data_IF_796436433925
#
_entry.id   IF_796436433925
#
_cell.length_a   1.000
_cell.length_b   1.000
_cell.length_c   1.000
_cell.angle_alpha   90.00
_cell.angle_beta   90.00
_cell.angle_gamma   90.00
#
_symmetry.space_group_name_H-M   'P 1'
#
loop_
_entity.id
_entity.type
_entity.pdbx_description
1 polymer ?
#
# COMPACT_ATOMS: atom_id res chain seq x y z
N UNK A 1 11.79 12.09 -6.14
CA UNK A 1 11.15 12.07 -7.07
C UNK A 1 12.26 13.08 -8.09
N UNK A 2 12.42 12.75 -9.20
CA UNK A 2 13.31 13.80 -10.28
C UNK A 2 12.26 14.39 -11.54
N UNK A 3 13.10 15.28 -12.02
CA UNK A 3 12.54 15.77 -13.07
C UNK A 3 14.00 16.43 -14.09
N UNK A 4 13.59 16.11 -15.72
CA UNK A 4 14.34 15.75 -16.27
C UNK A 4 15.86 15.16 -15.49
N UNK A 5 16.29 13.94 -14.83
CA UNK A 5 16.95 13.50 -13.75
C UNK A 5 17.39 14.20 -12.71
N UNK A 6 16.94 15.58 -12.73
CA UNK A 6 17.66 16.01 -11.41
C UNK A 6 16.32 15.99 -10.34
N UNK A 7 17.09 15.78 -9.16
CA UNK A 7 16.37 15.72 -7.71
C UNK A 7 15.24 16.82 -7.97
N UNK A 8 13.98 16.19 -7.47
CA UNK A 8 13.10 17.60 -6.81
C UNK A 8 12.90 17.53 -5.84
N UNK A 9 12.64 18.21 -4.39
CA UNK A 9 12.71 18.55 -3.34
C UNK A 9 11.42 18.14 -3.26
N UNK A 10 10.48 17.53 -2.62
CA UNK A 10 9.16 17.25 -2.26
C UNK A 10 9.21 17.14 -0.35
N UNK A 11 7.63 17.42 -0.20
CA UNK A 11 7.40 17.95 0.98
C UNK A 11 6.04 16.27 1.02
N UNK A 12 5.50 15.42 1.87
CA UNK A 12 4.62 14.84 2.30
C UNK A 12 3.98 15.50 3.46
N UNK A 13 2.27 16.31 3.29
CA UNK A 13 2.10 16.77 3.42
C UNK A 13 0.56 15.71 4.39
N UNK A 14 0.25 14.83 3.74
CA UNK A 14 -0.98 14.02 4.63
C UNK A 14 -0.84 12.63 4.14
N UNK A 15 -1.29 11.52 4.53
CA UNK A 15 -1.81 10.42 4.06
C UNK A 15 -3.08 10.37 2.73
N UNK A 16 -3.35 9.75 2.14
CA UNK A 16 -4.69 9.48 1.67
C UNK A 16 -5.56 8.58 2.20
N UNK A 17 -4.92 7.78 2.73
CA UNK A 17 -5.30 6.45 3.17
C UNK A 17 -4.48 5.92 4.14
N UNK A 18 -5.20 4.83 4.83
CA UNK A 18 -4.97 3.32 5.33
C UNK A 18 -5.30 2.17 4.49
N UNK A 19 -4.48 0.89 4.56
CA UNK A 19 -5.16 -0.29 3.88
C UNK A 19 -5.18 -0.17 2.71
N UNK A 20 -6.10 -0.78 1.36
CA UNK A 20 -6.75 -0.76 0.77
C UNK A 20 -6.10 -1.13 -0.84
N UNK A 21 -5.19 -2.11 -0.60
CA UNK A 21 -4.55 -3.06 -1.16
C UNK A 21 -4.57 -4.49 -1.19
N UNK A 22 -4.53 -5.32 -2.13
CA UNK A 22 -4.49 -6.65 -1.88
C UNK A 22 -3.27 -7.18 -2.86
N UNK A 23 -3.15 -8.69 -2.17
CA UNK A 23 -1.90 -9.78 -3.78
C UNK A 23 -3.49 -10.30 -4.00
N UNK A 24 -3.39 -10.54 -4.85
CA UNK A 24 -4.39 -11.28 -5.33
C UNK A 24 -3.29 -12.46 -6.99
N UNK A 25 -4.02 -13.53 -7.15
CA UNK A 25 -3.56 -14.51 -7.44
C UNK A 25 -3.96 -15.20 -8.95
N UNK A 26 -3.40 -15.51 -9.80
CA UNK A 26 -4.46 -16.35 -10.57
C UNK A 26 -4.95 -17.47 -10.44
N UNK A 27 -5.74 -18.03 -10.94
CA UNK A 27 -6.87 -18.64 -10.85
C UNK A 27 -6.21 -20.16 -10.87
N UNK A 28 -5.14 -20.30 -12.12
CA UNK A 28 -4.77 -22.12 -12.05
C UNK A 28 -4.02 -22.23 -9.98
N UNK A 29 -4.27 -21.22 -9.34
CA UNK A 29 -3.41 -21.52 -8.12
C UNK A 29 -4.48 -22.23 -7.15
N UNK A 30 -5.58 -21.77 -7.26
CA UNK A 30 -6.82 -22.03 -6.16
C UNK A 30 -6.44 -22.98 -5.38
N UNK A 31 -6.25 -24.51 -5.78
CA UNK A 31 -5.69 -25.93 -5.31
C UNK A 31 -4.62 -25.49 -3.84
N UNK A 32 -4.04 -24.25 -4.59
CA UNK A 32 -2.54 -23.99 -3.78
C UNK A 32 -3.29 -23.93 -2.21
N UNK A 33 -4.41 -23.43 -2.27
CA UNK A 33 -4.69 -22.48 -0.84
C UNK A 33 -4.34 -21.58 0.13
N UNK A 34 -3.04 -21.35 -1.11
CA UNK A 34 -2.46 -20.05 -0.67
C UNK A 34 -3.24 -18.77 -0.24
N UNK A 35 -2.70 -18.19 0.89
CA UNK A 35 -3.21 -17.11 2.01
C UNK A 35 -2.33 -15.92 2.10
N UNK A 36 -2.38 -15.99 3.33
CA UNK A 36 -1.44 -14.88 4.45
C UNK A 36 -0.07 -15.15 4.29
N UNK A 37 0.06 -16.75 4.20
CA UNK A 37 1.23 -17.22 4.02
C UNK A 37 1.42 -17.68 2.28
N UNK A 38 2.57 -17.35 2.00
CA UNK A 38 2.89 -17.23 0.52
C UNK A 38 3.39 -18.90 0.06
N UNK A 39 3.96 -19.48 1.28
CA UNK A 39 4.76 -21.00 1.20
C UNK A 39 4.45 -21.81 0.72
N UNK A 40 3.06 -22.06 0.10
CA UNK A 40 2.29 -22.86 -0.35
C UNK A 40 2.64 -22.61 -1.88
N UNK A 41 3.33 -21.44 -2.77
CA UNK A 41 3.48 -20.91 -3.63
C UNK A 41 5.03 -21.49 -4.15
N UNK A 42 6.30 -21.89 -2.95
CA UNK A 42 7.30 -22.20 -3.43
C UNK A 42 7.17 -23.27 -4.49
N UNK A 43 7.20 -24.17 -4.08
CA UNK A 43 7.35 -25.58 -4.74
C UNK A 43 6.22 -25.56 -5.86
N UNK A 44 5.65 -24.90 -6.27
CA UNK A 44 4.84 -24.87 -7.51
C UNK A 44 5.25 -23.74 -8.38
N UNK A 45 6.19 -22.81 -7.83
CA UNK A 45 7.18 -21.91 -8.71
C UNK A 45 8.09 -22.18 -8.84
N UNK A 46 8.85 -23.12 -8.25
CA UNK A 46 10.29 -24.45 -8.42
C UNK A 46 10.14 -25.22 -9.70
N UNK A 47 8.59 -25.66 -9.55
CA UNK A 47 8.22 -26.48 -10.19
C UNK A 47 8.00 -25.85 -11.67
N UNK A 48 7.29 -24.97 -12.06
CA UNK A 48 7.05 -23.84 -13.18
C UNK A 48 8.25 -23.57 -14.01
N UNK A 49 9.37 -23.11 -13.03
CA UNK A 49 10.53 -23.06 -13.49
C UNK A 49 11.51 -23.97 -14.07
N UNK A 50 11.65 -24.96 -13.16
CA UNK A 50 12.25 -26.00 -13.77
C UNK A 50 11.55 -26.65 -15.35
N UNK A 51 10.14 -26.45 -15.09
CA UNK A 51 9.78 -26.52 -16.81
C UNK A 51 10.25 -25.47 -17.85
N UNK A 52 10.58 -24.90 -17.59
CA UNK A 52 11.53 -23.42 -18.28
C UNK A 52 10.61 -22.46 -18.21
N UNK A 53 9.46 -22.28 -17.85
CA UNK A 53 8.09 -21.24 -17.72
C UNK A 53 8.86 -20.36 -16.59
N UNK A 54 8.62 -19.27 -17.39
CA UNK A 54 8.59 -17.90 -16.06
C UNK A 54 7.78 -17.72 -15.44
N UNK A 55 7.88 -17.26 -14.08
CA UNK A 55 7.24 -17.19 -12.76
C UNK A 55 7.33 -15.49 -12.81
N UNK A 56 5.62 -14.85 -13.24
CA UNK A 56 5.62 -13.28 -13.10
C UNK A 56 4.82 -12.99 -11.97
N UNK A 57 5.13 -12.04 -11.38
CA UNK A 57 4.90 -11.03 -10.74
C UNK A 57 4.67 -9.51 -10.45
N UNK A 58 3.48 -9.02 -10.42
CA UNK A 58 3.15 -7.35 -10.84
C UNK A 58 3.01 -6.22 -9.76
N UNK A 59 3.72 -5.51 -10.12
CA UNK A 59 3.71 -4.12 -9.41
C UNK A 59 3.36 -2.98 -10.43
N UNK A 60 2.67 -2.11 -9.70
CA UNK A 60 2.79 -0.79 -10.41
C UNK A 60 4.26 0.31 -10.44
N UNK A 61 4.65 0.20 -9.32
CA UNK A 61 5.73 0.95 -9.54
C UNK A 61 7.33 0.49 -8.57
N UNK A 62 8.03 0.47 -8.84
CA UNK A 62 9.47 -0.33 -8.18
C UNK A 62 9.90 0.67 -7.07
N UNK A 63 9.66 0.13 -6.13
CA UNK A 63 10.06 0.86 -4.34
C UNK A 63 8.94 1.65 -4.00
N UNK A 64 7.95 1.13 -4.90
CA UNK A 64 6.73 1.54 -3.98
C UNK A 64 6.16 0.62 -3.65
N UNK A 65 4.51 1.16 -2.62
CA UNK A 65 3.81 0.54 -2.00
C UNK A 65 3.63 -1.36 -2.12
N UNK A 66 3.09 -0.97 -3.92
CA UNK A 66 2.46 -2.55 -3.85
C UNK A 66 4.06 -3.42 -4.47
N UNK A 67 5.13 -2.23 -4.28
CA UNK A 67 6.70 -3.11 -4.24
C UNK A 67 6.83 -4.01 -3.37
N UNK A 68 6.84 -3.27 -2.39
CA UNK A 68 7.02 -3.43 -0.73
C UNK A 68 6.28 -4.50 -0.85
N UNK A 69 4.97 -4.71 -0.93
CA UNK A 69 4.17 -5.86 0.19
C UNK A 69 4.18 -6.82 -1.08
N UNK A 70 4.18 -7.07 -1.91
CA UNK A 70 4.30 -8.69 -2.82
C UNK A 70 5.79 -8.91 -2.43
N UNK A 71 6.84 -8.17 -2.17
CA UNK A 71 8.12 -8.79 -2.07
C UNK A 71 8.12 -9.02 -0.45
N UNK A 72 7.81 -8.36 0.36
CA UNK A 72 7.60 -8.74 1.52
C UNK A 72 6.85 -9.84 1.90
N UNK A 73 5.37 -10.38 1.10
CA UNK A 73 4.53 -11.43 1.61
C UNK A 73 5.57 -12.24 0.59
N UNK A 74 6.08 -12.73 -0.48
CA UNK A 74 7.11 -13.53 -1.00
C UNK A 74 7.82 -13.75 -0.11
N UNK A 75 8.55 -12.84 0.31
CA UNK A 75 10.09 -13.24 1.21
C UNK A 75 9.65 -13.94 2.24
N UNK A 76 8.34 -13.54 3.42
CA UNK A 76 8.20 -14.36 4.33
C UNK A 76 7.55 -15.70 4.42
N UNK A 77 7.41 -16.22 2.94
CA UNK A 77 7.00 -17.94 2.63
C UNK A 77 8.46 -18.18 1.92
N UNK A 78 9.42 -17.25 2.19
CA UNK A 78 11.05 -18.32 1.77
C UNK A 78 10.75 -17.90 0.39
N UNK A 79 10.12 -17.27 -0.15
CA UNK A 79 10.13 -16.99 -2.05
C UNK A 79 10.88 -15.87 -2.13
N UNK A 80 12.10 -16.09 -3.10
CA UNK A 80 12.98 -14.96 -2.98
C UNK A 80 12.67 -13.70 -4.36
N UNK A 81 12.08 -12.80 -4.42
CA UNK A 81 11.32 -12.12 -5.29
C UNK A 81 12.52 -11.68 -6.34
N UNK A 82 14.01 -12.08 -6.30
CA UNK A 82 14.53 -10.94 -7.32
C UNK A 82 15.32 -12.60 -8.12
N UNK A 83 15.18 -13.37 -7.23
CA UNK A 83 15.98 -15.03 -7.51
C UNK A 83 14.57 -15.88 -8.32
N UNK A 84 13.48 -15.97 -7.59
CA UNK A 84 12.60 -17.05 -7.79
C UNK A 84 11.49 -16.40 -8.92
N UNK A 85 10.96 -15.02 -8.71
CA UNK A 85 9.80 -14.87 -9.62
C UNK A 85 10.74 -13.37 -10.56
N UNK A 86 10.26 -13.10 -11.72
CA UNK A 86 10.13 -11.53 -12.21
C UNK A 86 9.33 -11.00 -11.72
N UNK A 87 9.83 -9.62 -11.47
CA UNK A 87 8.80 -8.55 -11.07
C UNK A 87 8.88 -8.15 -12.36
N UNK A 88 7.20 -7.52 -12.40
CA UNK A 88 7.08 -6.86 -13.83
C UNK A 88 6.14 -5.63 -13.56
N UNK A 89 6.32 -4.40 -14.01
CA UNK A 89 5.75 -3.18 -14.06
C UNK A 89 4.31 -3.08 -14.81
N UNK A 90 3.00 -3.24 -14.18
CA UNK A 90 1.78 -3.00 -15.02
C UNK A 90 1.19 -2.21 -14.30
N UNK A 91 0.05 -1.09 -15.21
CA UNK A 91 -0.42 0.08 -14.90
C UNK A 91 -1.90 -0.66 -14.12
N UNK A 92 -2.51 -0.10 -13.33
CA UNK A 92 -3.02 -0.67 -12.22
C UNK A 92 -4.94 -1.31 -13.22
N UNK A 93 -4.89 -0.16 -14.14
CA UNK A 93 -5.93 -0.54 -14.92
C UNK A 93 -6.18 -1.76 -16.32
N UNK A 94 -4.94 -2.29 -16.12
CA UNK A 94 -4.44 -3.49 -17.28
C UNK A 94 -3.76 -4.54 -16.41
N UNK A 95 -3.79 -4.64 -14.81
CA UNK A 95 -3.82 -5.62 -14.54
C UNK A 95 -5.01 -6.99 -14.23
N UNK A 96 -5.91 -6.56 -14.28
CA UNK A 96 -6.96 -8.29 -14.64
C UNK A 96 -6.64 -8.04 -15.88
N UNK A 97 -6.49 -7.51 -16.62
CA UNK A 97 -6.60 -7.99 -18.71
C UNK A 97 -5.51 -9.04 -18.74
N UNK A 98 -4.35 -8.54 -18.22
CA UNK A 98 -3.09 -9.41 -18.22
C UNK A 98 -3.38 -10.45 -17.59
N UNK A 99 -4.07 -10.89 -16.74
CA UNK A 99 -3.59 -11.91 -15.40
C UNK A 99 -4.85 -12.56 -16.11
N UNK A 100 -5.63 -11.97 -17.16
CA UNK A 100 -6.83 -13.49 -17.71
C UNK A 100 -6.12 -13.73 -18.91
N UNK A 101 -4.93 -13.07 -19.65
CA UNK A 101 -4.34 -13.84 -20.58
C UNK A 101 -3.60 -14.16 -20.69
N UNK A 102 -2.71 -14.88 -18.86
CA UNK A 102 -2.13 -15.52 -18.33
C UNK A 102 -0.18 -14.67 -18.03
N UNK A 103 -0.53 -13.41 -18.58
CA UNK A 103 0.80 -12.80 -18.43
C UNK A 103 1.36 -12.63 -17.31
N UNK A 104 0.63 -13.05 -16.49
CA UNK A 104 1.38 -12.72 -15.06
C UNK A 104 0.86 -13.91 -14.08
N UNK A 105 1.25 -14.43 -12.87
CA UNK A 105 0.81 -14.90 -11.95
C UNK A 105 0.47 -14.58 -10.52
N UNK A 106 0.84 -13.40 -10.24
CA UNK A 106 0.22 -12.93 -8.80
C UNK A 106 0.20 -11.27 -9.20
N UNK A 107 -0.14 -10.51 -8.82
CA UNK A 107 -0.58 -9.00 -8.73
C UNK A 107 -0.35 -8.40 -6.93
N UNK A 108 0.20 -7.43 -6.50
CA UNK A 108 -0.32 -6.31 -5.50
C UNK A 108 -0.32 -5.21 -6.29
N UNK A 109 -1.93 -4.70 -6.06
CA UNK A 109 -2.65 -3.72 -6.22
C UNK A 109 -3.42 -2.94 -5.52
N UNK A 110 -4.03 -1.45 -5.96
CA UNK A 110 -4.98 -0.52 -5.08
C UNK A 110 -6.07 -1.51 -5.37
N UNK A 111 -7.28 -1.36 -5.20
CA UNK A 111 -8.74 -1.15 -5.31
C UNK A 111 -9.00 -0.48 -6.44
N UNK A 112 -9.80 -0.40 -7.33
CA UNK A 112 -10.76 -1.47 -7.79
C UNK A 112 -10.50 -3.05 -8.38
N UNK A 113 -8.96 -3.16 -8.41
CA UNK A 113 -8.95 -4.20 -9.54
C UNK A 113 -8.55 -5.65 -8.84
N UNK A 114 -8.51 -5.73 -7.35
CA UNK A 114 -8.45 -6.73 -6.60
C UNK A 114 -10.24 -7.36 -6.98
N UNK A 115 -11.08 -6.45 -6.78
CA UNK A 115 -12.86 -6.76 -6.70
C UNK A 115 -13.12 -7.27 -8.10
N UNK A 116 -12.50 -6.17 -9.17
CA UNK A 116 -12.63 -6.61 -10.34
C UNK A 116 -12.31 -8.28 -11.02
N UNK A 117 -11.20 -8.51 -10.37
CA UNK A 117 -10.84 -9.62 -10.88
C UNK A 117 -11.43 -10.92 -10.20
N UNK A 118 -11.84 -10.99 -8.88
CA UNK A 118 -12.71 -12.14 -8.61
C UNK A 118 -14.21 -11.91 -8.60
N UNK A 119 -14.71 -10.66 -9.00
CA UNK A 119 -16.36 -10.35 -9.86
C UNK A 119 -15.89 -11.40 -11.10
N UNK A 120 -14.81 -11.56 -12.16
CA UNK A 120 -14.56 -11.48 -13.20
C UNK A 120 -14.43 -13.32 -13.29
N UNK A 121 -13.75 -14.12 -11.94
CA UNK A 121 -13.90 -15.51 -11.86
C UNK A 121 -12.37 -16.05 -12.96
N UNK A 122 -11.42 -14.20 -12.75
CA UNK A 122 -10.13 -14.64 -13.32
C UNK A 122 -8.81 -15.33 -12.52
N UNK A 123 -9.43 -14.91 -11.81
CA UNK A 123 -8.62 -15.07 -10.04
C UNK A 123 -9.23 -14.47 -8.95
N UNK A 124 -8.01 -14.74 -7.55
CA UNK A 124 -8.49 -14.44 -6.49
C UNK A 124 -7.64 -13.89 -5.45
N UNK A 125 -8.35 -13.12 -4.11
CA UNK A 125 -7.55 -12.36 -3.58
C UNK A 125 -6.50 -13.29 -2.58
N UNK A 126 -5.69 -13.53 -2.22
CA UNK A 126 -4.40 -14.39 -1.52
C UNK A 126 -4.76 -13.41 0.05
N UNK A 127 -4.51 -12.44 0.12
CA UNK A 127 -4.78 -11.86 1.49
C UNK A 127 -4.61 -9.94 1.20
N UNK A 128 -5.39 -9.29 2.02
CA UNK A 128 -5.24 -7.76 2.15
C UNK A 128 -4.19 -7.61 2.54
N UNK A 129 -3.87 -6.19 2.29
CA UNK A 129 -2.25 -5.43 2.65
C UNK A 129 -2.70 -5.57 4.37
N UNK A 130 -3.73 -4.81 4.47
CA UNK A 130 -4.08 -4.56 5.95
C UNK A 130 -4.07 -6.16 6.82
N UNK A 131 -3.94 -7.23 6.44
CA UNK A 131 -3.76 -8.84 6.57
C UNK A 131 -2.38 -9.03 7.32
N UNK A 132 -1.27 -7.91 6.13
CA UNK A 132 0.11 -8.22 6.30
C UNK A 132 0.74 -6.82 7.87
N UNK A 133 -0.05 -5.84 7.33
CA UNK A 133 0.36 -5.00 8.41
C UNK A 133 -0.60 -3.78 8.60
N UNK A 134 -1.32 -4.41 9.93
CA UNK A 134 -2.82 -3.66 10.10
C UNK A 134 -2.74 -1.98 10.25
N UNK A 135 -3.51 -1.25 9.63
CA UNK A 135 -3.42 -0.11 9.27
C UNK A 135 -2.22 0.61 8.80
N UNK A 136 -1.71 0.03 7.67
CA UNK A 136 -0.45 0.48 7.28
C UNK A 136 -0.54 2.07 6.54
N UNK A 137 0.26 2.68 6.21
CA UNK A 137 -0.09 3.62 5.15
C UNK A 137 0.21 3.35 3.90
N UNK A 138 -0.71 4.27 3.41
CA UNK A 138 -0.89 3.95 1.55
C UNK A 138 -0.49 5.22 1.09
N UNK A 139 -1.20 5.82 0.25
CA UNK A 139 -0.66 6.95 -0.54
C UNK A 139 -0.45 8.10 0.06
N UNK A 140 0.42 8.95 0.13
CA UNK A 140 0.71 10.08 0.42
C UNK A 140 -0.07 11.27 -0.56
N UNK A 141 -0.31 12.82 0.00
CA UNK A 141 -0.18 13.60 -0.70
C UNK A 141 1.42 14.22 -0.80
N UNK A 142 1.62 14.56 -1.89
CA UNK A 142 3.17 15.16 -1.93
C UNK A 142 3.17 16.06 -2.63
N UNK A 143 3.84 17.37 -1.96
CA UNK A 143 3.60 18.86 -2.92
C UNK A 143 5.71 19.28 -3.31
N UNK A 144 5.74 19.98 -4.20
CA UNK A 144 7.00 20.65 -4.55
C UNK A 144 7.40 21.49 -3.17
N UNK A 145 8.45 20.95 -2.27
CA UNK A 145 8.74 22.11 -1.69
C UNK A 145 9.30 23.52 -1.84
N UNK A 146 9.79 23.56 -3.03
CA UNK A 146 9.51 24.93 -3.20
C UNK A 146 8.38 25.80 -3.76
N UNK A 147 6.93 25.10 -3.83
CA UNK A 147 5.61 25.59 -4.26
C UNK A 147 4.85 25.98 -2.68
N UNK A 148 4.95 24.81 -1.89
CA UNK A 148 4.81 25.19 -0.55
C UNK A 148 5.34 26.28 0.64
N UNK A 149 6.58 26.30 0.50
CA UNK A 149 7.75 27.22 0.80
C UNK A 149 6.70 29.03 0.48
N UNK A 150 7.17 28.91 -1.20
CA UNK A 150 6.08 30.52 -1.58
C UNK A 150 4.37 30.20 -1.08
N UNK A 151 3.88 29.48 -0.75
CA UNK A 151 2.53 29.63 -0.81
C UNK A 151 1.94 28.65 0.51
N UNK A 152 2.50 29.54 1.59
CA UNK A 152 2.00 28.77 2.78
C UNK A 152 0.59 28.59 3.17
N UNK A 153 -0.03 29.54 2.56
CA UNK A 153 -1.46 29.87 3.57
C UNK A 153 -2.71 28.51 2.08
N UNK A 154 -2.06 29.01 0.76
CA UNK A 154 -2.69 28.02 -0.25
C UNK A 154 -2.19 26.58 0.04
N UNK A 155 -1.16 26.10 0.53
CA UNK A 155 -1.20 25.15 1.30
C UNK A 155 -1.93 24.57 2.08
N UNK A 156 -2.26 25.32 3.24
CA UNK A 156 -3.17 24.65 4.23
C UNK A 156 -3.63 24.74 3.61
N UNK A 157 -4.83 25.58 3.14
CA UNK A 157 -6.33 25.71 2.01
C UNK A 157 -6.58 24.37 1.68
N UNK A 158 -5.83 23.70 0.87
CA UNK A 158 -5.72 22.94 -0.13
C UNK A 158 -5.35 21.80 1.05
N UNK A 159 -4.82 21.40 1.97
CA UNK A 159 -4.38 20.54 2.62
C UNK A 159 -6.14 20.41 3.64
N UNK A 160 -6.64 21.36 3.55
CA UNK A 160 -7.80 21.46 4.88
C UNK A 160 -8.80 20.45 3.71
N UNK A 161 -9.58 21.20 2.22
CA UNK A 161 -9.99 20.59 1.54
C UNK A 161 -9.68 19.22 1.34
N UNK A 162 -8.81 18.34 1.61
CA UNK A 162 -8.69 16.93 1.28
C UNK A 162 -8.88 15.91 2.42
N UNK A 163 -8.48 17.20 4.10
CA UNK A 163 -9.48 16.33 5.31
C UNK A 163 -10.19 16.61 5.51
N UNK A 164 -11.15 17.44 5.01
CA UNK A 164 -12.75 17.51 5.03
C UNK A 164 -13.28 16.74 4.11
N UNK A 165 -12.75 15.91 2.51
CA UNK A 165 -12.98 14.94 1.84
C UNK A 165 -12.28 13.97 2.58
N UNK A 166 -11.65 13.85 3.26
CA UNK A 166 -11.02 12.34 3.91
C UNK A 166 -12.27 11.82 4.89
N UNK A 167 -12.71 12.99 5.75
CA UNK A 167 -13.66 12.77 6.58
C UNK A 167 -14.99 12.41 6.28
N UNK A 168 -15.38 12.84 5.06
CA UNK A 168 -16.52 12.36 3.84
C UNK A 168 -16.51 11.01 3.55
N UNK A 169 -15.30 10.75 3.07
CA UNK A 169 -14.95 9.28 2.58
C UNK A 169 -15.10 8.32 3.90
N UNK A 170 -15.00 8.63 4.61
CA UNK A 170 -15.20 7.74 5.58
C UNK A 170 -16.42 7.15 6.34
N UNK A 171 -17.32 8.25 6.34
CA UNK A 171 -18.95 7.88 6.28
C UNK A 171 -19.55 6.76 5.55
N UNK A 172 -19.82 6.15 6.52
CA UNK A 172 -20.66 4.72 5.50
C UNK A 172 -21.78 4.97 4.70
N UNK A 173 -22.43 6.07 5.23
CA UNK A 173 -23.56 7.37 4.36
C UNK A 173 -23.36 6.87 3.18
N UNK A 174 -21.70 7.59 2.93
CA UNK A 174 -21.08 8.42 1.74
C UNK A 174 -20.76 7.43 0.58
N UNK A 175 -20.58 5.92 1.23
CA UNK A 175 -20.23 4.87 0.07
C UNK A 175 -20.98 4.87 -0.85
N UNK A 176 -21.99 4.55 -0.84
CA UNK A 176 -22.84 4.41 -2.42
C UNK A 176 -23.03 5.57 -3.34
N UNK A 177 -22.82 6.71 -3.12
CA UNK A 177 -22.47 8.04 -3.56
C UNK A 177 -21.06 8.12 -4.15
N UNK A 178 -19.97 7.34 -3.26
CA UNK A 178 -18.43 7.44 -3.48
C UNK A 178 -18.40 6.52 -4.52
N UNK A 179 -18.75 5.19 -4.28
CA UNK A 179 -18.66 4.03 -5.28
C UNK A 179 -18.97 4.64 -6.99
N UNK A 180 -20.47 5.61 -6.87
CA UNK A 180 -21.08 5.96 -7.92
C UNK A 180 -20.13 6.94 -8.56
N UNK A 181 -19.23 7.68 -7.63
CA UNK A 181 -18.23 8.71 -8.32
C UNK A 181 -17.19 8.35 -8.75
N UNK A 182 -16.81 7.08 -8.36
CA UNK A 182 -15.54 6.67 -8.86
C UNK A 182 -15.72 5.44 -9.98
N UNK A 183 -16.74 4.83 -10.00
CA UNK A 183 -17.02 3.95 -11.26
C UNK A 183 -17.47 5.03 -12.61
N UNK A 184 -17.54 6.36 -12.97
CA UNK A 184 -17.89 7.10 -13.89
C UNK A 184 -16.47 7.13 -14.65
N UNK A 185 -16.44 7.27 -15.96
CA UNK A 185 -15.77 6.81 -17.11
C UNK A 185 -14.63 7.74 -17.08
N UNK A 186 -14.41 8.84 -16.38
CA UNK A 186 -13.44 9.83 -15.89
C UNK A 186 -12.73 9.62 -15.10
N UNK A 187 -13.38 8.30 -14.38
CA UNK A 187 -12.28 7.82 -12.86
C UNK A 187 -11.69 6.35 -13.41
N UNK A 188 -12.26 5.80 -12.81
CA UNK A 188 -11.68 4.18 -12.92
C UNK A 188 -12.70 3.37 -14.03
N UNK A 189 -13.69 3.91 -14.91
CA UNK A 189 -14.64 3.08 -15.62
C UNK A 189 -14.87 2.04 -15.42
N UNK A 190 -15.12 1.81 -14.21
CA UNK A 190 -15.65 0.42 -14.06
C UNK A 190 -16.91 0.15 -13.20
N UNK A 191 -17.80 -1.03 -12.59
CA UNK A 191 -19.09 -0.80 -12.45
C UNK A 191 -19.00 -0.55 -11.06
N UNK A 192 -19.88 0.45 -10.20
CA UNK A 192 -19.81 0.63 -9.03
C UNK A 192 -19.68 -0.48 -8.14
N UNK A 193 -20.80 -1.46 -8.36
CA UNK A 193 -20.55 -2.97 -7.76
C UNK A 193 -19.18 -3.56 -7.17
N UNK A 194 -18.22 -3.27 -8.41
CA UNK A 194 -16.60 -3.45 -7.96
C UNK A 194 -15.82 -2.79 -7.56
N UNK A 195 -16.40 -1.80 -6.80
CA UNK A 195 -16.14 -0.95 -5.83
C UNK A 195 -16.32 -1.03 -4.58
N UNK A 196 -17.46 -0.90 -4.16
CA UNK A 196 -18.67 -0.62 -3.33
C UNK A 196 -18.51 -2.20 -2.05
N UNK A 197 -18.61 -2.90 -2.67
CA UNK A 197 -17.87 -3.91 -1.30
C UNK A 197 -17.09 -3.63 -0.32
N UNK A 198 -15.55 -3.56 -0.98
CA UNK A 198 -14.76 -3.02 -0.24
C UNK A 198 -14.69 -2.16 0.37
N UNK A 199 -14.97 -0.96 -0.38
CA UNK A 199 -15.49 -0.15 0.47
C UNK A 199 -16.00 -0.03 1.55
N UNK A 200 -17.02 -0.61 1.70
CA UNK A 200 -17.62 -0.90 3.22
C UNK A 200 -17.19 -2.03 4.10
N UNK A 201 -15.90 -2.81 3.74
CA UNK A 201 -15.09 -3.73 4.08
C UNK A 201 -15.59 -5.26 3.75
N UNK A 202 -16.46 -5.27 2.99
CA UNK A 202 -17.09 -6.85 2.76
C UNK A 202 -15.93 -7.23 1.14
N UNK A 203 -15.73 -8.13 1.90
CA UNK A 203 -14.29 -8.72 0.75
C UNK A 203 -14.71 -10.07 0.43
N UNK A 204 -14.78 -10.25 -0.27
CA UNK A 204 -14.87 -11.77 -1.24
C UNK A 204 -13.62 -12.22 -1.82
N UNK A 205 -12.83 -13.09 -1.06
CA UNK A 205 -11.33 -13.22 -1.45
C UNK A 205 -11.56 -13.96 -2.88
N UNK A 206 -13.02 -14.82 -3.30
CA UNK A 206 -13.13 -15.24 -4.38
C UNK A 206 -12.26 -17.05 -4.65
N UNK A 207 -11.89 -17.42 -3.15
CA UNK A 207 -11.24 -18.68 -2.84
C UNK A 207 -12.21 -19.33 -2.09
N UNK A 208 -12.98 -19.15 -1.92
CA UNK A 208 -14.50 -19.19 -0.38
C UNK A 208 -14.64 -18.64 0.46
N UNK A 209 -13.09 -17.94 1.01
CA UNK A 209 -13.17 -16.79 1.66
C UNK A 209 -14.15 -15.85 1.87
N UNK A 210 -14.93 -15.81 2.41
CA UNK A 210 -15.40 -13.81 2.75
C UNK A 210 -15.57 -13.58 4.36
N UNK A 211 -15.33 -12.29 4.24
CA UNK A 211 -15.66 -11.51 5.33
C UNK A 211 -16.12 -10.35 5.40
N UNK A 212 -16.90 -10.19 6.22
CA UNK A 212 -17.69 -8.83 6.05
C UNK A 212 -17.80 -7.57 7.01
N UNK A 213 -17.77 -6.45 6.46
CA UNK A 213 -17.51 -5.58 8.22
C UNK A 213 -16.43 -5.05 9.03
N UNK A 214 -15.42 -5.95 8.07
CA UNK A 214 -13.67 -6.02 8.29
C UNK A 214 -13.09 -4.65 8.55
N UNK A 215 -12.77 -4.65 9.77
CA UNK A 215 -12.01 -3.17 9.91
C UNK A 215 -10.47 -3.25 9.51
N UNK A 216 -10.34 -3.94 8.68
CA UNK A 216 -8.81 -4.35 7.36
C UNK A 216 -9.37 -3.12 6.21
N UNK A 217 -10.38 -2.65 5.90
CA UNK A 217 -11.15 -1.76 5.15
C UNK A 217 -10.28 -0.34 4.74
N UNK A 218 -10.44 0.15 3.81
CA UNK A 218 -9.43 1.47 3.71
C UNK A 218 -10.45 2.58 4.31
N UNK A 219 -9.44 3.34 4.97
CA UNK A 219 -9.73 4.45 6.02
C UNK A 219 -9.11 5.68 5.41
N UNK A 220 -9.86 6.69 5.53
CA UNK A 220 -9.28 8.37 5.24
C UNK A 220 -8.22 8.83 6.26
N UNK A 221 -9.48 9.50 7.09
CA UNK A 221 -9.43 10.25 8.34
C UNK A 221 -9.95 9.36 9.82
N UNK A 222 -10.38 8.50 9.74
CA UNK A 222 -10.13 7.02 11.08
C UNK A 222 -9.55 6.53 11.49
N UNK A 223 -9.22 6.83 12.58
CA UNK A 223 -7.71 6.44 13.52
C UNK A 223 -6.57 6.57 12.71
N UNK A 224 -6.71 8.29 12.52
CA UNK A 224 -5.87 9.00 12.26
C UNK A 224 -5.17 9.03 11.24
N UNK A 225 -6.12 7.92 10.07
CA UNK A 225 -5.46 7.65 8.82
C UNK A 225 -4.68 8.67 7.90
N UNK A 226 -4.97 9.97 8.17
CA UNK A 226 -4.68 11.14 6.96
C UNK A 226 -3.44 11.43 7.57
N UNK A 227 -2.76 11.22 9.12
CA UNK A 227 -2.09 12.03 9.93
C UNK A 227 -0.33 11.42 8.99
N UNK A 228 0.41 11.80 8.89
CA UNK A 228 1.60 11.90 8.19
C UNK A 228 3.27 10.89 9.40
N UNK A 229 2.78 9.94 9.76
CA UNK A 229 3.33 9.88 10.85
C UNK A 229 4.60 9.41 10.08
N UNK A 230 5.73 9.87 11.20
CA UNK A 230 7.46 10.02 10.84
C UNK A 230 7.74 8.08 10.99
N UNK A 231 7.09 7.45 11.59
CA UNK A 231 7.38 5.69 12.17
C UNK A 231 7.31 5.02 10.81
N UNK A 232 6.05 5.58 9.72
CA UNK A 232 5.56 4.82 9.14
C UNK A 232 7.08 4.92 7.53
N UNK A 233 6.78 6.30 7.25
CA UNK A 233 8.15 6.63 6.69
C UNK A 233 9.72 6.08 6.66
N UNK A 234 10.14 5.91 8.00
CA UNK A 234 11.06 4.96 8.49
C UNK A 234 10.67 3.92 7.98
N UNK A 235 9.91 3.10 8.28
CA UNK A 235 9.72 1.97 7.65
C UNK A 235 9.83 1.60 6.18
N UNK A 236 9.28 2.37 5.18
CA UNK A 236 9.65 2.45 3.69
C UNK A 236 10.79 2.81 3.37
N UNK A 237 11.69 3.42 4.23
CA UNK A 237 13.04 3.92 4.03
C UNK A 237 13.82 2.21 4.05
N UNK A 238 13.14 1.55 5.08
CA UNK A 238 13.83 0.44 6.38
C UNK A 238 13.77 -0.49 4.94
N UNK A 239 12.69 -0.99 4.50
CA UNK A 239 12.32 -1.76 3.60
C UNK A 239 13.07 -1.38 1.88
N UNK A 240 13.56 -0.07 2.15
CA UNK A 240 14.03 0.25 0.82
C UNK A 240 15.53 -0.37 0.89
N UNK A 241 16.14 0.27 1.79
CA UNK A 241 17.49 -0.43 2.27
C UNK A 241 17.50 -2.36 2.32
N UNK A 242 16.68 -2.52 2.70
CA UNK A 242 15.95 -4.34 2.28
C UNK A 242 16.89 -4.51 0.95
N UNK A 243 15.79 -4.29 0.20
CA UNK A 243 16.17 -4.19 -0.84
C UNK A 243 16.96 -3.46 -1.79
N UNK A 244 18.09 -3.11 -1.21
CA UNK A 244 19.48 -2.30 -1.96
C UNK A 244 18.97 -1.30 -2.66
N UNK A 245 17.78 -0.75 -2.36
CA UNK A 245 17.31 0.62 -2.94
C UNK A 245 17.96 2.05 -2.43
N UNK A 246 18.41 1.87 -1.00
CA UNK A 246 18.95 2.89 -0.49
C UNK A 246 20.06 2.40 0.57
N UNK A 247 21.43 2.91 0.42
CA UNK A 247 22.22 2.66 1.32
C UNK A 247 21.81 1.94 2.88
N UNK A 248 23.26 1.12 2.99
CA UNK A 248 22.90 0.51 4.40
C UNK A 248 22.82 1.83 5.61
N UNK A 249 23.72 2.56 4.70
CA UNK A 249 23.99 4.05 6.18
C UNK A 249 23.37 5.12 5.96
N UNK A 250 22.22 5.00 5.18
CA UNK A 250 21.19 6.01 4.88
C UNK A 250 21.13 6.46 6.22
N UNK A 251 20.99 7.59 6.69
CA UNK A 251 20.71 8.32 7.98
C UNK A 251 18.66 8.72 7.91
N UNK A 252 18.38 8.05 8.14
CA UNK A 252 16.62 7.25 8.09
C UNK A 252 16.14 8.64 8.86
N UNK A 253 16.03 9.03 9.97
CA UNK A 253 15.69 10.27 10.90
C UNK A 253 16.38 11.11 10.13
N UNK A 254 17.14 11.98 9.59
CA UNK A 254 18.15 13.24 8.87
C UNK A 254 16.51 13.38 7.19
N UNK A 255 16.30 12.19 6.47
CA UNK A 255 15.70 12.26 5.34
C UNK A 255 14.13 12.47 6.06
N UNK A 256 13.76 11.33 6.56
CA UNK A 256 12.44 11.75 7.20
C UNK A 256 12.27 13.22 7.42
N UNK A 257 13.07 13.70 7.96
CA UNK A 257 12.90 15.35 9.06
C UNK A 257 12.96 16.34 7.82
N UNK A 258 13.87 15.56 6.57
CA UNK A 258 13.74 17.01 5.35
C UNK A 258 12.45 16.77 4.68
N UNK A 259 11.62 15.85 4.52
CA UNK A 259 10.24 15.50 3.59
C UNK A 259 8.81 15.62 4.41
N UNK A 260 8.69 14.58 5.63
CA UNK A 260 7.40 14.77 6.18
C UNK A 260 7.63 16.25 7.04
N UNK A 261 5.66 16.92 6.66
CA UNK A 261 5.37 17.68 7.34
C UNK A 261 4.58 17.83 8.12
N UNK A 262 3.83 16.93 8.77
CA UNK A 262 3.22 16.49 9.96
C UNK A 262 2.89 17.70 11.01
N UNK A 263 3.38 18.96 10.53
CA UNK A 263 3.59 20.42 11.23
C UNK A 263 2.57 21.08 10.42
N UNK A 264 2.15 21.06 8.58
CA UNK A 264 1.72 21.94 8.00
C UNK A 264 0.11 20.99 8.07
N UNK A 265 -0.10 19.93 8.29
CA UNK A 265 -0.99 18.69 8.34
C UNK A 265 -2.21 19.45 9.61
N UNK A 266 -0.94 19.51 10.83
CA UNK A 266 -1.69 19.90 12.19
C UNK A 266 -2.30 21.28 11.90
N UNK A 267 -1.76 21.82 11.34
CA UNK A 267 -2.32 23.47 11.05
C UNK A 267 -4.19 22.96 10.44
N UNK A 268 -3.47 22.37 9.35
CA UNK A 268 -4.70 22.37 8.50
C UNK A 268 -5.79 21.65 9.23
N UNK A 269 -5.54 20.33 10.11
CA UNK A 269 -6.60 20.08 10.94
C UNK A 269 -7.17 20.64 11.98
N UNK A 270 -7.08 21.39 12.60
CA UNK A 270 -7.16 22.93 13.41
C UNK A 270 -8.63 23.67 12.63
N UNK A 271 -7.79 23.99 11.27
CA UNK A 271 -8.73 24.93 10.53
C UNK A 271 -9.97 24.33 9.96
N UNK A 272 -10.04 23.05 10.19
CA UNK A 272 -11.80 21.83 9.64
C UNK A 272 -12.06 21.83 11.01
N UNK A 273 -11.46 22.02 12.55
CA UNK A 273 -11.82 21.97 13.32
C UNK A 273 -11.91 20.53 14.43
N UNK A 274 -10.56 20.12 13.57
CA UNK A 274 -10.25 18.81 14.09
C UNK A 274 -9.90 19.32 15.72
N UNK A 275 -9.88 18.48 16.60
CA UNK A 275 -9.46 18.62 18.19
C UNK A 275 -9.08 17.53 18.67
N UNK A 276 -8.71 17.35 19.81
CA UNK A 276 -8.20 15.86 20.88
C UNK A 276 -7.56 15.24 20.16
N UNK A 277 -8.04 13.58 20.20
CA UNK A 277 -7.29 12.51 19.59
C UNK A 277 -7.69 12.08 18.14
N UNK A 278 -7.83 13.49 17.29
CA UNK A 278 -8.02 13.22 15.73
C UNK A 278 -7.10 14.21 15.42
N UNK A 279 -5.70 15.10 16.43
CA UNK A 279 -4.92 15.37 15.89
C UNK A 279 -3.84 14.61 16.52
N UNK A 280 -2.80 13.68 16.15
CA UNK A 280 -2.03 12.72 17.03
C UNK A 280 -1.15 14.12 17.73
N UNK A 281 -0.39 13.72 19.07
CA UNK A 281 0.36 14.76 19.83
C UNK A 281 1.91 14.39 19.25
N UNK A 282 2.07 12.70 18.60
CA UNK A 282 3.13 12.11 18.56
C UNK A 282 3.29 12.12 17.08
N UNK A 283 4.83 12.07 16.51
CA UNK A 283 4.97 12.07 14.93
C UNK A 283 5.20 10.58 15.08
N UNK A 284 5.25 9.60 16.00
CA UNK A 284 5.23 8.34 16.13
C UNK A 284 3.92 6.98 16.09
N UNK A 285 3.11 6.40 15.34
CA UNK A 285 2.55 5.13 16.26
C UNK A 285 3.55 4.07 17.07
N UNK A 286 4.71 4.50 17.10
CA UNK A 286 5.58 3.57 17.86
C UNK A 286 5.76 1.86 17.13
N UNK A 287 6.63 1.24 18.12
CA UNK A 287 6.43 0.05 16.97
C UNK A 287 5.05 -0.82 17.09
N UNK A 288 5.80 -1.69 15.29
CA UNK A 288 4.45 -2.20 14.50
C UNK A 288 4.99 -3.77 13.99
N UNK A 289 3.93 -4.06 14.77
CA UNK A 289 4.30 -5.98 14.42
C UNK A 289 3.09 -6.38 12.93
N UNK A 290 4.06 -7.16 11.95
CA UNK A 290 3.93 -7.55 10.90
C UNK A 290 3.39 -8.95 10.85
N UNK A 291 2.47 -9.46 10.27
CA UNK A 291 1.99 -10.56 9.79
C UNK A 291 2.47 -12.12 10.65
N UNK A 292 3.77 -12.12 9.85
CA UNK A 292 4.64 -13.04 10.22
C UNK A 292 4.84 -12.99 11.73
N UNK A 293 4.82 -11.82 12.35
CA UNK A 293 5.45 -11.69 13.95
C UNK A 293 6.83 -10.85 13.96
N UNK A 294 7.40 -10.39 12.91
CA UNK A 294 8.58 -9.55 12.80
C UNK A 294 8.18 -8.04 13.89
N UNK A 295 8.60 -7.63 14.20
CA UNK A 295 8.35 -6.03 14.70
C UNK A 295 8.89 -5.26 14.59
N UNK A 296 9.11 -4.06 13.89
CA UNK A 296 9.63 -2.78 13.21
C UNK A 296 9.13 -1.72 14.74
N UNK A 297 10.91 -1.22 15.02
CA UNK A 297 10.68 -0.19 16.09
C UNK A 297 11.12 0.73 15.00
N UNK A 298 10.86 1.78 15.26
CA UNK A 298 11.39 2.96 14.33
C UNK A 298 12.42 3.09 15.20
N UNK A 299 12.97 3.48 16.53
CA UNK A 299 14.05 3.42 17.14
C UNK A 299 15.14 2.71 16.91
N UNK A 300 14.69 1.55 16.35
CA UNK A 300 16.17 0.88 15.95
C UNK A 300 15.81 -0.25 14.68
N UNK A 301 15.71 0.79 13.30
CA UNK A 301 15.31 -0.12 12.41
C UNK A 301 16.51 -1.29 11.84
N UNK A 302 17.63 -1.35 12.23
CA UNK A 302 18.64 -1.63 11.99
C UNK A 302 18.41 -3.24 13.11
N UNK A 303 17.52 -3.36 13.90
CA UNK A 303 17.14 -4.55 14.66
C UNK A 303 16.86 -5.21 14.18
N UNK A 304 15.72 -4.81 13.50
CA UNK A 304 14.04 -5.11 12.49
C UNK A 304 15.21 -5.97 10.90
N UNK A 305 16.17 -5.15 10.58
CA UNK A 305 16.91 -6.12 9.50
C UNK A 305 17.44 -6.80 9.73
N UNK A 306 17.26 -6.84 10.72
CA UNK A 306 18.96 -8.71 11.32
C UNK A 306 17.87 -9.63 11.78
N UNK A 307 16.28 -9.32 11.27
CA UNK A 307 15.46 -10.44 11.66
C UNK A 307 15.10 -10.86 10.55
N UNK A 308 15.31 -10.17 9.11
CA UNK A 308 14.49 -10.89 7.70
C UNK A 308 15.72 -11.86 7.45
N UNK A 309 15.03 -12.40 7.00
CA UNK A 309 16.02 -13.61 6.30
C UNK A 309 16.06 -13.36 4.49
N UNK A 310 15.57 -12.94 3.82
CA UNK A 310 16.15 -11.81 2.59
C UNK A 310 15.75 -10.84 2.43
N UNK A 311 17.10 -10.67 2.11
CA UNK A 311 17.41 -9.12 2.15
C UNK A 311 18.58 -8.99 1.08
N UNK A 312 19.08 -7.70 0.21
CA UNK A 312 19.94 -7.33 -0.48
C UNK A 312 21.21 -7.09 0.48
N UNK A 313 20.85 -6.03 1.19
CA UNK A 313 21.50 -5.51 2.31
C UNK A 313 22.82 -6.56 2.98
N UNK A 314 24.11 -6.58 3.66
CA UNK A 314 24.90 -7.33 4.40
C UNK A 314 24.45 -7.14 5.85
#
# INVERSE_FOLDING_TARGET
>A
VTQNNVPVPMFILARLNLDSQAISVAQEYKDSKVGLDSSALKAIFEKKKAEGKEVKVAMTFPGGTHDMWIRYWLAAGGIDPDKDVSTIVVPPPQMVANMKVGNMDAFCVGEPWNEQLVNQGIGFTACTTGELWKKHPEKALGLRADWVEKNPKATVAMLAAVLEAQKWCDDLANKDEMSSILGRRQWFNVPPADVLGRLKGDINYGNGRVVNGTDLYMKFWKENASFPFKSHDAWFITENMRWGKFEATTDINALVGKVNRADIWREAAKMIGASGSEIPASDSRGKETMFDGKVFDPADPAAYLKTLSIKRIA
#
